data_IF_123590988127
#
_entry.id   IF_123590988127
#
_cell.length_a   1.000
_cell.length_b   1.000
_cell.length_c   1.000
_cell.angle_alpha   90.00
_cell.angle_beta   90.00
_cell.angle_gamma   90.00
#
_symmetry.space_group_name_H-M   'P 1'
#
loop_
_entity.id
_entity.type
_entity.pdbx_description
1 polymer ?
#
# COMPACT_ATOMS: atom_id res chain seq x y z
N UNK A 1 -45.92 18.99 -16.68
CA UNK A 1 -44.57 19.11 -16.31
C UNK A 1 -44.59 20.13 -14.91
N UNK A 2 -44.65 19.40 -13.76
CA UNK A 2 -44.52 20.89 -13.03
C UNK A 2 -42.57 20.51 -12.04
N UNK A 3 -42.09 21.33 -12.70
CA UNK A 3 -40.78 21.54 -12.11
C UNK A 3 -40.81 21.57 -10.77
N UNK A 4 -40.12 20.70 -10.40
CA UNK A 4 -39.65 20.85 -8.59
C UNK A 4 -38.44 21.93 -8.43
N UNK A 5 -38.73 22.70 -7.81
CA UNK A 5 -37.93 23.69 -7.84
C UNK A 5 -37.48 23.57 -6.15
N UNK A 6 -36.46 22.94 -6.25
CA UNK A 6 -36.12 22.40 -4.64
C UNK A 6 -35.30 24.45 -4.22
N UNK A 7 -36.60 24.85 -2.95
CA UNK A 7 -35.87 25.70 -2.69
C UNK A 7 -34.72 25.91 -2.11
N UNK A 8 -33.71 27.12 -2.25
CA UNK A 8 -32.42 27.01 -1.71
C UNK A 8 -32.26 26.59 0.30
N UNK A 9 -31.59 25.83 0.70
CA UNK A 9 -31.59 25.17 1.84
C UNK A 9 -30.97 26.89 3.02
N UNK A 10 -31.99 27.59 3.36
CA UNK A 10 -31.48 28.51 4.15
C UNK A 10 -31.17 28.07 5.23
N UNK A 11 -29.58 27.91 5.64
CA UNK A 11 -28.82 27.91 6.71
C UNK A 11 -29.65 28.96 7.70
N UNK A 12 -29.56 28.34 9.05
CA UNK A 12 -29.41 29.32 10.17
C UNK A 12 -28.22 29.99 10.80
N UNK A 13 -28.14 31.21 11.06
CA UNK A 13 -26.94 31.93 11.33
C UNK A 13 -25.67 31.20 12.50
N UNK A 14 -26.37 30.65 12.95
CA UNK A 14 -25.63 28.93 13.70
C UNK A 14 -25.55 27.99 12.84
N UNK A 15 -26.20 27.60 12.16
CA UNK A 15 -25.40 26.55 10.99
C UNK A 15 -24.63 27.06 9.91
N UNK A 16 -24.65 28.17 9.58
CA UNK A 16 -23.49 29.10 8.76
C UNK A 16 -22.20 29.11 9.50
N UNK A 17 -22.23 29.73 10.59
CA UNK A 17 -20.97 29.71 11.72
C UNK A 17 -20.40 28.66 11.39
N UNK A 18 -21.31 27.15 11.80
CA UNK A 18 -20.45 25.81 12.04
C UNK A 18 -20.25 25.37 10.62
N UNK A 19 -21.02 25.24 9.65
CA UNK A 19 -20.23 25.02 8.41
C UNK A 19 -18.86 25.97 7.93
N UNK A 20 -18.90 27.28 8.47
CA UNK A 20 -17.38 27.95 8.31
C UNK A 20 -16.29 27.24 9.16
N UNK A 21 -16.81 27.38 10.36
CA UNK A 21 -15.61 26.36 11.54
C UNK A 21 -15.41 24.87 11.08
N UNK A 22 -16.27 24.48 10.38
CA UNK A 22 -15.52 22.76 9.86
C UNK A 22 -14.83 23.01 8.70
N UNK A 23 -15.28 24.30 7.58
CA UNK A 23 -14.72 24.23 6.51
C UNK A 23 -13.07 25.01 7.17
N UNK A 24 -13.48 26.02 8.19
CA UNK A 24 -11.85 26.29 8.15
C UNK A 24 -10.39 25.39 9.06
N UNK A 25 -11.45 24.30 9.68
CA UNK A 25 -10.85 23.02 10.17
C UNK A 25 -10.21 22.07 9.00
N UNK A 26 -11.33 22.11 8.18
CA UNK A 26 -11.01 21.06 7.13
C UNK A 26 -9.52 21.62 6.26
N UNK A 27 -9.64 22.89 5.88
CA UNK A 27 -8.80 23.66 5.20
C UNK A 27 -7.21 23.50 5.68
N UNK A 28 -7.32 23.90 7.17
CA UNK A 28 -6.33 23.63 8.12
C UNK A 28 -5.71 22.36 8.16
N UNK A 29 -6.64 21.24 8.12
CA UNK A 29 -6.04 19.90 7.90
C UNK A 29 -5.66 19.48 6.54
N UNK A 30 -6.00 19.73 5.34
CA UNK A 30 -5.41 19.61 4.31
C UNK A 30 -4.43 20.47 4.10
N UNK A 31 -3.73 22.21 4.56
CA UNK A 31 -2.70 22.38 4.70
C UNK A 31 -1.41 21.70 5.31
N UNK A 32 -1.66 21.08 6.47
CA UNK A 32 -0.90 19.83 7.45
C UNK A 32 -0.76 19.02 6.13
N UNK A 33 -1.59 18.12 5.79
CA UNK A 33 -1.41 17.04 5.27
C UNK A 33 -0.71 17.42 3.81
N UNK A 34 -0.46 18.24 2.97
CA UNK A 34 0.09 18.86 2.27
C UNK A 34 1.33 19.52 2.03
N UNK A 35 1.40 20.20 3.62
CA UNK A 35 2.91 20.35 3.72
C UNK A 35 4.16 19.53 3.74
N UNK A 36 5.49 19.83 3.29
CA UNK A 36 6.35 18.88 3.24
C UNK A 36 6.89 18.86 4.51
N UNK A 37 7.02 17.99 5.74
CA UNK A 37 7.53 17.79 7.13
C UNK A 37 8.98 17.12 7.21
N UNK A 38 9.41 16.41 6.04
CA UNK A 38 10.73 15.84 6.23
C UNK A 38 11.29 15.25 4.79
N UNK A 39 12.46 15.55 4.92
CA UNK A 39 13.31 15.07 3.54
C UNK A 39 14.53 14.25 4.01
N UNK A 40 14.23 13.25 3.22
CA UNK A 40 15.43 11.90 3.75
C UNK A 40 15.98 11.46 2.76
N UNK A 41 17.39 11.58 2.77
CA UNK A 41 18.29 11.07 1.79
C UNK A 41 17.61 9.80 1.03
N UNK A 42 16.76 9.42 -0.19
CA UNK A 42 16.67 8.07 -0.94
C UNK A 42 17.61 6.93 -0.52
N UNK A 43 18.74 7.36 -0.14
CA UNK A 43 19.85 6.34 0.00
C UNK A 43 19.26 5.41 1.69
N UNK A 44 18.83 6.57 1.94
CA UNK A 44 19.17 6.94 3.86
C UNK A 44 17.96 5.91 4.13
N UNK A 45 16.52 6.14 2.61
CA UNK A 45 15.21 4.99 2.97
C UNK A 45 15.28 4.02 2.67
N UNK A 46 16.08 3.65 1.46
CA UNK A 46 16.30 1.85 1.37
C UNK A 46 17.21 1.25 1.86
N UNK A 47 18.29 2.14 2.69
CA UNK A 47 19.21 1.40 3.63
C UNK A 47 18.09 0.85 4.90
N UNK A 48 17.38 1.78 5.32
CA UNK A 48 16.46 1.78 6.37
C UNK A 48 16.14 0.68 6.35
N UNK A 49 15.28 0.58 5.11
CA UNK A 49 13.87 -0.40 4.65
C UNK A 49 14.66 -1.60 4.26
N UNK A 50 15.85 -1.83 4.32
CA UNK A 50 16.99 -3.03 3.67
C UNK A 50 16.79 -3.50 2.47
N UNK A 51 15.89 -2.37 1.29
CA UNK A 51 15.81 -2.40 0.22
C UNK A 51 17.42 -2.00 -0.81
N UNK A 52 16.80 -2.95 -1.86
CA UNK A 52 18.45 -2.54 -2.80
C UNK A 52 18.49 -0.72 -3.19
N UNK A 53 19.54 -0.68 -3.29
CA UNK A 53 19.74 1.16 -3.04
C UNK A 53 19.45 1.30 -5.24
N UNK A 54 19.18 0.47 -5.89
CA UNK A 54 18.58 0.88 -6.98
C UNK A 54 17.26 1.09 -7.31
N UNK A 55 16.48 0.15 -5.97
CA UNK A 55 14.63 0.66 -6.73
C UNK A 55 14.90 2.31 -6.54
N UNK A 56 15.31 3.36 -6.31
CA UNK A 56 15.06 4.84 -6.47
C UNK A 56 15.23 5.14 -7.63
N UNK A 57 15.98 3.85 -8.74
CA UNK A 57 16.08 4.71 -9.83
C UNK A 57 14.71 3.99 -10.50
N UNK A 58 13.79 2.93 -9.80
CA UNK A 58 12.49 2.11 -10.49
C UNK A 58 11.43 2.44 -10.38
N UNK A 59 11.28 3.67 -8.47
CA UNK A 59 10.69 4.42 -8.56
C UNK A 59 10.61 5.48 -9.32
N UNK A 60 11.59 6.29 -9.58
CA UNK A 60 12.23 7.16 -10.24
C UNK A 60 11.40 7.13 -12.02
N UNK A 61 11.16 5.85 -12.05
CA UNK A 61 11.15 5.84 -13.22
C UNK A 61 9.81 4.83 -13.68
N UNK A 62 8.69 5.29 -12.87
CA UNK A 62 7.39 4.65 -12.75
C UNK A 62 6.47 5.94 -13.56
N UNK A 63 5.59 5.48 -13.87
CA UNK A 63 4.47 6.35 -15.06
C UNK A 63 3.74 6.54 -13.66
N UNK A 64 2.48 7.40 -14.45
CA UNK A 64 1.06 7.83 -13.73
C UNK A 64 0.50 6.43 -13.13
N UNK A 65 0.26 5.52 -12.21
CA UNK A 65 -0.65 4.56 -12.44
C UNK A 65 0.49 3.43 -12.36
N UNK A 66 1.52 3.25 -12.31
CA UNK A 66 2.62 2.51 -12.06
C UNK A 66 2.56 2.11 -10.39
N UNK A 67 2.84 0.66 -10.27
CA UNK A 67 3.02 -0.09 -9.03
C UNK A 67 4.52 -0.90 -9.30
N UNK A 68 5.13 -0.10 -7.66
CA UNK A 68 6.39 -0.94 -7.38
C UNK A 68 6.08 -1.29 -6.20
N UNK A 69 6.37 -2.83 -6.52
CA UNK A 69 6.60 -4.03 -5.61
C UNK A 69 7.74 -3.82 -5.18
N UNK A 70 7.53 -3.71 -3.63
CA UNK A 70 9.25 -3.76 -2.52
C UNK A 70 9.07 -5.08 -1.52
N UNK A 71 7.75 -5.97 -1.93
CA UNK A 71 8.05 -7.32 -1.50
C UNK A 71 6.33 -7.41 -1.19
N UNK A 72 5.81 -8.85 -1.38
CA UNK A 72 4.40 -8.94 -1.57
C UNK A 72 4.30 -10.65 -0.88
N UNK A 73 4.34 -10.74 0.36
CA UNK A 73 3.99 -12.09 0.83
C UNK A 73 2.22 -11.88 1.09
N UNK A 74 1.41 -13.18 1.09
CA UNK A 74 0.43 -13.80 1.12
C UNK A 74 -0.05 -14.98 1.60
N UNK A 75 -1.02 -14.92 2.48
CA UNK A 75 -1.24 -16.32 2.86
C UNK A 75 -2.50 -16.19 3.25
N UNK A 76 -3.65 -17.64 2.28
CA UNK A 76 -4.52 -18.03 2.65
C UNK A 76 -4.73 -18.89 4.02
N UNK A 77 -5.54 -18.73 5.12
CA UNK A 77 -5.41 -19.10 6.34
C UNK A 77 -6.66 -19.86 6.26
N UNK A 78 -6.67 -21.12 6.79
CA UNK A 78 -7.76 -22.25 6.63
C UNK A 78 -9.17 -21.89 7.47
N UNK A 79 -10.28 -22.22 6.84
CA UNK A 79 -11.25 -21.71 8.08
C UNK A 79 -11.07 -22.08 9.52
N UNK A 80 -10.47 -23.39 10.07
CA UNK A 80 -10.24 -23.99 10.88
C UNK A 80 -9.44 -23.17 11.71
N UNK A 81 -8.26 -22.43 11.34
CA UNK A 81 -7.52 -21.56 12.08
C UNK A 81 -7.96 -20.26 12.12
N UNK A 82 -8.73 -19.77 11.56
CA UNK A 82 -9.31 -18.46 11.72
C UNK A 82 -11.12 -18.37 12.10
N UNK A 83 -11.67 -19.03 11.82
CA UNK A 83 -13.14 -19.02 11.82
C UNK A 83 -14.21 -18.37 10.91
N UNK A 84 -13.39 -17.90 9.55
CA UNK A 84 -13.91 -17.13 8.53
C UNK A 84 -13.44 -17.79 7.07
N UNK A 85 -13.78 -17.80 6.36
CA UNK A 85 -13.73 -18.53 4.99
C UNK A 85 -12.57 -17.70 4.50
N UNK A 86 -11.43 -18.33 4.02
CA UNK A 86 -10.81 -17.42 2.87
C UNK A 86 -10.00 -16.61 3.22
N UNK A 87 -9.78 -16.33 4.57
CA UNK A 87 -8.88 -15.11 5.21
C UNK A 87 -7.93 -15.12 4.43
N UNK A 88 -7.32 -13.96 4.36
CA UNK A 88 -5.79 -13.79 3.16
C UNK A 88 -5.40 -12.90 4.04
N UNK A 89 -4.36 -13.40 4.90
CA UNK A 89 -3.41 -12.31 5.22
C UNK A 89 -2.48 -11.56 4.16
N UNK A 90 -1.67 -10.41 4.34
CA UNK A 90 -0.78 -10.15 3.68
C UNK A 90 0.01 -9.16 4.53
N UNK A 91 1.49 -9.19 4.07
CA UNK A 91 2.64 -8.05 4.33
C UNK A 91 3.42 -8.07 2.90
N UNK A 92 2.80 -6.77 2.80
CA UNK A 92 3.32 -5.62 1.73
C UNK A 92 4.06 -4.66 1.64
N UNK A 93 4.66 -4.00 1.10
CA UNK A 93 5.38 -2.98 1.09
C UNK A 93 5.39 -2.57 -0.11
N UNK A 94 4.87 -1.36 -0.59
CA UNK A 94 4.82 -1.13 -2.65
C UNK A 94 4.54 0.34 -2.52
N UNK A 95 5.10 1.36 -3.27
CA UNK A 95 4.70 2.25 -4.08
C UNK A 95 4.25 2.34 -5.06
N UNK A 96 3.14 3.32 -4.97
CA UNK A 96 2.47 3.79 -6.40
C UNK A 96 2.71 5.53 -6.93
N UNK A 97 2.64 5.80 -8.34
CA UNK A 97 3.12 6.94 -9.14
C UNK A 97 1.31 7.78 -9.11
N UNK A 98 1.13 8.43 -8.49
CA UNK A 98 -0.11 9.26 -8.51
C UNK A 98 0.52 10.25 -9.55
N UNK A 99 -1.13 11.35 -9.73
CA UNK A 99 -0.26 12.89 -10.62
C UNK A 99 0.42 13.94 -9.78
N UNK A 100 1.38 14.69 -10.78
CA UNK A 100 1.60 15.72 -10.32
C UNK A 100 3.08 15.16 -9.70
N UNK A 101 3.50 14.43 -10.04
CA UNK A 101 4.76 13.93 -9.36
C UNK A 101 4.68 13.35 -7.80
N UNK A 102 3.50 13.01 -7.40
CA UNK A 102 3.25 12.85 -5.71
C UNK A 102 3.18 11.13 -6.19
N UNK A 103 4.19 10.53 -5.20
CA UNK A 103 3.97 8.95 -5.14
C UNK A 103 3.42 8.77 -3.48
N UNK A 104 2.74 7.30 -3.53
CA UNK A 104 1.92 7.36 -2.14
C UNK A 104 3.24 5.18 -1.68
N UNK A 105 3.62 5.92 -1.07
CA UNK A 105 4.18 4.77 0.03
C UNK A 105 3.57 3.85 0.98
N UNK A 106 3.01 3.08 0.74
CA UNK A 106 1.94 1.95 1.11
C UNK A 106 2.53 0.74 2.36
N UNK A 107 2.14 0.39 2.99
CA UNK A 107 2.57 -0.58 3.73
C UNK A 107 1.43 -1.58 4.57
N UNK A 108 1.15 -2.85 4.16
CA UNK A 108 0.28 -3.61 4.87
C UNK A 108 0.39 -4.59 5.60
N UNK A 109 0.56 -5.00 6.58
CA UNK A 109 0.97 -5.97 8.04
C UNK A 109 -0.49 -6.83 8.09
N UNK A 110 -0.53 -8.21 8.13
CA UNK A 110 -2.21 -9.09 8.28
C UNK A 110 -1.49 -10.17 8.60
N UNK A 111 -0.25 -10.32 8.39
CA UNK A 111 -0.31 -11.73 8.57
C UNK A 111 -0.08 -12.51 10.23
N UNK A 112 -1.30 -13.50 10.27
CA UNK A 112 -1.51 -14.28 12.04
C UNK A 112 -0.29 -14.68 12.04
N UNK A 113 0.82 -14.04 12.65
CA UNK A 113 2.04 -14.67 13.23
C UNK A 113 2.10 -14.77 14.55
N UNK A 114 2.16 -13.86 15.28
CA UNK A 114 2.11 -14.08 16.97
C UNK A 114 0.68 -13.06 17.44
N UNK A 115 -0.12 -13.83 18.88
CA UNK A 115 -0.56 -12.74 19.45
C UNK A 115 -0.07 -11.26 19.90
N UNK A 116 1.09 -11.67 20.43
CA UNK A 116 1.17 -10.33 20.60
C UNK A 116 1.62 -9.21 19.54
N UNK A 117 1.92 -9.25 18.35
CA UNK A 117 2.28 -8.45 17.11
C UNK A 117 1.45 -7.55 16.48
N UNK A 118 0.77 -6.75 16.60
CA UNK A 118 -0.26 -5.60 15.85
C UNK A 118 -0.07 -5.97 14.96
N UNK A 119 -1.19 -5.94 13.83
CA UNK A 119 -1.16 -5.56 13.18
C UNK A 119 -0.92 -4.31 12.71
N UNK A 120 -0.39 -3.50 11.22
CA UNK A 120 0.32 -2.64 10.66
C UNK A 120 -0.02 -2.36 9.71
N UNK A 121 -0.78 -1.06 9.74
CA UNK A 121 -1.17 -0.22 8.13
C UNK A 121 -0.67 0.89 8.47
N UNK A 122 0.13 1.33 7.23
CA UNK A 122 0.76 2.90 7.44
C UNK A 122 1.15 2.89 5.70
N UNK A 123 0.98 4.70 5.23
CA UNK A 123 1.28 5.25 4.27
C UNK A 123 1.49 6.74 4.51
N UNK A 124 2.51 6.96 3.45
CA UNK A 124 2.95 8.20 3.38
C UNK A 124 3.03 8.53 2.07
N UNK A 125 2.92 10.04 2.06
CA UNK A 125 2.69 10.88 0.70
C UNK A 125 4.42 10.98 0.36
N UNK A 126 4.88 11.32 -0.68
CA UNK A 126 5.70 12.35 -1.03
C UNK A 126 6.09 12.35 -2.60
N UNK A 127 7.63 13.33 -2.79
CA UNK A 127 8.20 13.61 -3.97
C UNK A 127 9.06 13.23 -4.03
N UNK A 128 9.44 12.80 -5.17
CA UNK A 128 11.06 12.54 -5.68
C UNK A 128 11.23 13.51 -6.07
N UNK A 129 12.61 14.61 -5.23
CA UNK A 129 12.90 15.52 -5.76
C UNK A 129 14.19 15.45 -6.59
N UNK A 130 14.71 16.59 -7.21
CA UNK A 130 16.34 16.39 -7.63
C UNK A 130 17.29 16.32 -6.53
N UNK A 131 18.35 15.17 -6.84
CA UNK A 131 19.45 14.95 -6.06
C UNK A 131 19.01 13.61 -5.16
N UNK A 132 17.77 13.27 -5.29
CA UNK A 132 17.24 11.80 -4.89
C UNK A 132 17.08 12.50 -3.47
N UNK A 133 16.38 13.24 -3.38
CA UNK A 133 15.97 13.20 -2.01
C UNK A 133 14.10 13.09 -1.87
N UNK A 134 13.55 12.25 -0.82
CA UNK A 134 12.29 11.93 -0.46
C UNK A 134 11.90 12.98 0.12
N UNK A 135 11.11 13.63 -0.81
CA UNK A 135 10.39 15.07 0.34
C UNK A 135 8.56 14.59 0.54
N UNK A 136 8.95 14.06 1.99
CA UNK A 136 7.41 13.05 2.67
C UNK A 136 6.52 14.15 2.92
N UNK A 137 5.30 14.14 3.18
CA UNK A 137 3.78 15.09 3.33
C UNK A 137 3.43 14.64 4.40
N UNK A 138 2.47 15.34 5.26
CA UNK A 138 2.09 15.24 6.51
C UNK A 138 2.37 15.28 8.22
N UNK A 139 1.71 16.08 9.28
CA UNK A 139 2.35 15.76 10.35
C UNK A 139 3.08 14.43 11.07
N UNK A 140 2.27 13.36 10.26
CA UNK A 140 3.27 12.19 11.31
C UNK A 140 3.90 11.34 9.99
N UNK A 141 4.33 12.09 8.88
CA UNK A 141 5.12 11.65 7.76
C UNK A 141 6.48 10.70 8.84
N UNK A 142 7.28 11.57 9.31
CA UNK A 142 8.40 10.71 10.52
C UNK A 142 7.99 9.33 10.81
N UNK A 143 7.15 8.91 11.48
CA UNK A 143 6.53 8.05 12.27
C UNK A 143 6.08 7.28 11.31
N UNK A 144 5.63 7.27 10.53
CA UNK A 144 5.01 6.72 9.36
C UNK A 144 5.88 6.27 8.61
N UNK A 145 6.65 6.33 8.22
CA UNK A 145 8.26 6.47 7.12
C UNK A 145 8.71 4.89 8.40
N UNK A 146 8.67 5.54 9.50
CA UNK A 146 9.35 4.51 10.59
C UNK A 146 8.85 3.45 10.57
N UNK A 147 7.04 3.22 10.63
CA UNK A 147 6.86 2.17 10.39
C UNK A 147 6.79 1.33 9.60
N UNK A 148 6.56 1.73 8.14
CA UNK A 148 7.00 1.19 6.83
C UNK A 148 8.81 0.59 6.66
N UNK A 149 9.51 1.13 7.10
CA UNK A 149 10.61 0.58 7.01
C UNK A 149 10.78 -0.28 7.89
N UNK A 150 10.54 -0.57 9.34
CA UNK A 150 10.15 -1.83 10.37
C UNK A 150 9.61 -3.40 9.76
N UNK A 151 8.69 -2.85 8.87
CA UNK A 151 7.53 -3.43 8.36
C UNK A 151 8.62 -4.60 7.15
N UNK A 152 9.03 -3.23 6.21
CA UNK A 152 9.83 -3.56 5.33
C UNK A 152 11.37 -4.63 5.68
N UNK A 153 11.58 -4.26 6.76
CA UNK A 153 12.99 -5.20 7.30
C UNK A 153 12.66 -6.83 7.70
N UNK A 154 11.52 -6.26 8.07
CA UNK A 154 10.87 -7.68 8.78
C UNK A 154 10.31 -8.66 7.05
N UNK A 155 9.50 -8.09 6.05
CA UNK A 155 9.42 -8.73 4.89
C UNK A 155 10.75 -9.07 3.99
N UNK A 156 11.75 -8.58 4.21
CA UNK A 156 13.14 -8.59 3.43
C UNK A 156 13.57 -9.72 4.36
N UNK A 157 13.61 -9.82 5.66
CA UNK A 157 13.87 -11.13 6.55
C UNK A 157 13.37 -12.34 6.11
N UNK A 158 12.37 -12.16 5.84
CA UNK A 158 11.44 -13.63 5.91
C UNK A 158 11.37 -13.76 4.29
N UNK A 159 11.38 -12.78 3.17
CA UNK A 159 11.87 -13.29 2.14
C UNK A 159 13.75 -14.03 1.59
N UNK A 160 14.21 -13.68 2.38
CA UNK A 160 15.48 -13.73 2.77
C UNK A 160 15.74 -15.28 3.24
N UNK A 161 14.28 -16.00 4.70
CA UNK A 161 14.53 -17.00 4.93
C UNK A 161 13.52 -18.07 4.33
N UNK A 162 12.58 -17.93 3.78
CA UNK A 162 11.91 -18.40 2.86
C UNK A 162 12.60 -19.51 2.16
N UNK A 163 11.84 -20.38 2.28
CA UNK A 163 12.29 -21.87 1.59
C UNK A 163 11.84 -22.15 -0.01
N UNK A 164 13.41 -23.20 -0.20
CA UNK A 164 13.07 -23.21 -1.79
C UNK A 164 11.45 -23.46 -3.12
N UNK A 165 10.69 -24.54 -1.63
CA UNK A 165 8.98 -24.41 -2.22
C UNK A 165 8.56 -23.06 -2.77
N UNK A 166 8.56 -22.37 -1.51
CA UNK A 166 8.31 -20.93 -1.70
C UNK A 166 8.35 -19.77 -2.78
N UNK A 167 9.61 -20.18 -3.19
CA UNK A 167 10.03 -19.60 -4.03
C UNK A 167 10.43 -20.37 -5.07
N UNK A 168 9.86 -21.75 -5.41
CA UNK A 168 10.09 -21.92 -6.79
C UNK A 168 9.13 -21.41 -7.78
N UNK A 169 8.09 -20.92 -7.56
CA UNK A 169 6.98 -20.57 -8.25
C UNK A 169 7.48 -19.15 -9.08
N UNK A 170 8.20 -18.32 -8.64
CA UNK A 170 8.74 -17.46 -9.08
C UNK A 170 9.93 -17.18 -10.02
N UNK A 171 10.49 -18.14 -9.51
CA UNK A 171 11.43 -18.46 -9.87
C UNK A 171 11.74 -19.82 -11.06
N UNK A 172 10.38 -20.07 -11.58
CA UNK A 172 10.03 -21.22 -13.33
C UNK A 172 9.67 -19.58 -13.64
N UNK A 173 8.95 -18.45 -13.36
CA UNK A 173 8.96 -17.59 -14.05
C UNK A 173 9.60 -16.42 -14.21
N UNK A 174 10.59 -16.37 -13.54
CA UNK A 174 11.86 -15.45 -13.98
C UNK A 174 11.44 -14.40 -12.86
N UNK A 175 10.38 -14.45 -12.06
CA UNK A 175 10.55 -13.05 -11.61
C UNK A 175 10.64 -12.71 -9.91
N UNK A 176 11.42 -12.15 -9.89
CA UNK A 176 11.85 -12.00 -8.18
C UNK A 176 10.99 -12.52 -7.65
N UNK A 177 11.83 -13.06 -6.30
CA UNK A 177 11.06 -13.88 -5.17
C UNK A 177 10.06 -12.73 -4.48
N UNK A 178 9.13 -13.22 -4.18
CA UNK A 178 7.64 -12.63 -3.64
C UNK A 178 7.59 -11.02 -4.16
N UNK A 179 7.82 -11.01 -5.44
CA UNK A 179 7.76 -9.82 -6.41
C UNK A 179 8.82 -8.54 -5.55
N UNK A 180 9.88 -8.85 -5.10
CA UNK A 180 10.89 -7.98 -4.27
C UNK A 180 11.06 -6.95 -5.83
N UNK A 181 10.81 -5.74 -6.27
CA UNK A 181 11.30 -5.15 -7.37
C UNK A 181 10.47 -5.23 -8.89
N UNK A 182 9.80 -5.63 -8.40
CA UNK A 182 8.54 -5.83 -10.05
C UNK A 182 8.17 -4.47 -10.13
N UNK A 183 8.12 -3.82 -10.92
CA UNK A 183 7.25 -2.99 -11.62
C UNK A 183 6.16 -3.38 -12.75
N UNK A 184 4.96 -3.24 -11.92
CA UNK A 184 3.68 -3.61 -12.81
C UNK A 184 3.27 -2.16 -13.51
N UNK A 185 2.33 -1.54 -14.45
CA UNK A 185 2.18 -0.48 -15.11
C UNK A 185 0.48 -0.71 -14.69
N UNK A 186 0.01 0.65 -15.56
CA UNK A 186 -1.55 0.94 -14.79
C UNK A 186 -2.52 -0.13 -15.74
N UNK A 187 -1.98 -1.24 -16.46
CA UNK A 187 -2.45 -1.95 -17.46
C UNK A 187 -2.24 -3.65 -16.70
N UNK A 188 -1.76 -3.33 -15.19
CA UNK A 188 -1.11 -4.38 -14.94
C UNK A 188 -0.27 -5.71 -15.15
N UNK A 189 0.52 -4.72 -16.49
CA UNK A 189 1.65 -5.34 -16.99
C UNK A 189 2.72 -5.19 -16.56
N UNK A 190 3.51 -6.02 -16.09
CA UNK A 190 5.40 -5.90 -15.92
C UNK A 190 5.96 -4.62 -16.83
N UNK A 191 6.42 -3.80 -16.55
CA UNK A 191 6.74 -2.33 -17.15
C UNK A 191 8.40 -3.29 -17.72
N UNK A 192 8.51 -4.26 -17.01
CA UNK A 192 9.99 -4.95 -18.00
C UNK A 192 10.11 -6.68 -18.12
N UNK A 193 10.78 -7.39 -18.88
CA UNK A 193 10.59 -8.28 -19.52
C UNK A 193 11.59 -9.39 -18.84
N UNK A 194 10.87 -10.57 -18.15
CA UNK A 194 11.57 -11.27 -17.41
C UNK A 194 11.72 -12.83 -18.26
N UNK A 195 12.94 -13.26 -17.85
CA UNK A 195 13.08 -14.51 -18.88
C UNK A 195 12.46 -15.80 -18.03
N UNK A 196 11.19 -16.44 -18.62
CA UNK A 196 10.12 -17.14 -18.12
C UNK A 196 11.44 -18.68 -18.44
N UNK A 197 11.46 -19.79 -17.10
CA UNK A 197 11.78 -20.71 -17.35
C UNK A 197 10.69 -22.01 -17.90
N UNK A 198 9.43 -21.58 -17.49
CA UNK A 198 8.36 -22.20 -17.96
C UNK A 198 8.20 -21.91 -19.93
N UNK A 199 8.70 -20.70 -20.07
CA UNK A 199 8.16 -20.21 -21.72
C UNK A 199 9.28 -20.26 -22.20
N UNK A 200 10.79 -20.43 -21.78
CA UNK A 200 11.75 -20.41 -22.58
C UNK A 200 11.99 -18.84 -23.41
N UNK A 201 11.51 -18.21 -22.68
CA UNK A 201 11.73 -16.70 -23.38
C UNK A 201 11.52 -15.80 -22.64
N UNK A 202 11.95 -14.30 -22.86
CA UNK A 202 11.40 -13.49 -22.87
C UNK A 202 9.83 -12.70 -22.70
N UNK A 203 9.26 -12.45 -21.07
CA UNK A 203 7.73 -12.50 -21.29
C UNK A 203 7.57 -11.25 -20.16
N UNK A 204 6.32 -10.59 -20.57
CA UNK A 204 5.37 -9.89 -19.70
C UNK A 204 4.32 -10.48 -19.11
N UNK A 205 4.31 -10.33 -17.71
CA UNK A 205 3.46 -10.54 -16.89
C UNK A 205 1.97 -9.64 -16.80
N UNK A 206 0.91 -10.49 -16.95
CA UNK A 206 0.06 -9.75 -16.61
C UNK A 206 -0.76 -9.99 -15.59
N UNK A 207 -0.39 -9.10 -14.53
CA UNK A 207 -1.55 -9.30 -12.80
C UNK A 207 -2.98 -9.26 -13.42
N UNK A 208 -3.65 -9.92 -12.52
CA UNK A 208 -5.29 -9.78 -12.07
C UNK A 208 -5.32 -8.45 -10.75
N UNK A 209 -6.21 -8.44 -10.28
CA UNK A 209 -6.88 -7.21 -9.27
C UNK A 209 -5.95 -8.00 -8.00
N UNK A 210 -6.66 -9.31 -8.22
CA UNK A 210 -6.35 -10.23 -6.51
C UNK A 210 -4.63 -10.78 -6.31
N UNK A 211 -3.71 -10.52 -7.58
CA UNK A 211 -2.74 -10.52 -7.47
C UNK A 211 -2.13 -8.86 -7.23
N UNK A 212 -2.54 -7.81 -7.49
CA UNK A 212 -2.19 -6.49 -6.77
C UNK A 212 -1.94 -6.71 -5.54
N UNK A 213 -1.50 -5.64 -4.94
CA UNK A 213 -1.26 -5.62 -3.33
C UNK A 213 -2.48 -4.60 -2.92
N UNK A 214 -2.90 -5.52 -1.92
CA UNK A 214 -4.24 -5.64 -1.45
C UNK A 214 -4.64 -4.46 -0.83
N UNK A 215 -5.95 -3.16 -0.92
CA UNK A 215 -6.08 -2.38 -1.16
C UNK A 215 -6.23 -2.18 1.05
N UNK A 216 -5.47 -1.20 1.31
CA UNK A 216 -5.74 -1.13 3.05
C UNK A 216 -6.81 -1.16 3.59
N UNK A 217 -7.44 -0.48 3.23
CA UNK A 217 -8.91 -0.67 4.04
C UNK A 217 -9.45 -1.74 3.60
N UNK A 218 -9.63 -2.45 2.61
CA UNK A 218 -9.85 -3.89 3.11
C UNK A 218 -8.81 -5.12 4.04
N UNK A 219 -7.69 -4.80 3.89
CA UNK A 219 -7.12 -5.41 4.79
C UNK A 219 -7.92 -5.45 6.29
N UNK A 220 -7.59 -3.93 6.64
CA UNK A 220 -8.11 -3.64 7.89
C UNK A 220 -9.63 -3.81 7.86
N UNK A 221 -10.77 -4.21 7.33
CA UNK A 221 -12.13 -5.02 7.41
C UNK A 221 -11.52 -5.84 7.60
N UNK A 222 -10.58 -6.27 6.68
CA UNK A 222 -10.51 -7.98 7.07
C UNK A 222 -10.32 -8.10 8.25
N UNK A 223 -9.62 -7.73 8.92
CA UNK A 223 -9.02 -7.52 10.33
C UNK A 223 -10.26 -7.90 11.42
N UNK A 224 -10.69 -6.63 10.82
CA UNK A 224 -12.15 -6.56 12.09
C UNK A 224 -13.08 -7.46 11.63
N UNK A 225 -13.66 -7.80 10.98
CA UNK A 225 -14.40 -9.03 10.52
C UNK A 225 -13.61 -10.02 11.74
N UNK A 226 -12.05 -10.71 11.15
CA UNK A 226 -11.68 -11.79 12.22
C UNK A 226 -11.78 -11.43 13.55
N UNK A 227 -11.32 -10.40 13.83
CA UNK A 227 -11.03 -10.33 15.20
C UNK A 227 -12.57 -9.87 16.45
N UNK A 228 -13.56 -9.80 15.01
CA UNK A 228 -14.95 -9.63 16.13
C UNK A 228 -15.11 -8.06 16.17
N UNK A 229 -14.62 -7.21 16.10
CA UNK A 229 -14.36 -5.96 16.07
C UNK A 229 -15.20 -5.25 14.80
N UNK A 230 -15.61 -6.27 13.90
CA UNK A 230 -16.63 -5.55 13.54
C UNK A 230 -17.76 -6.77 12.90
N UNK A 231 -18.46 -6.44 13.49
CA UNK A 231 -19.90 -7.79 13.30
C UNK A 231 -20.53 -8.24 11.98
N UNK A 232 -20.03 -9.30 11.82
CA UNK A 232 -20.68 -9.86 10.60
C UNK A 232 -22.11 -9.90 11.04
N UNK A 233 -23.11 -9.35 10.14
CA UNK A 233 -24.46 -9.32 10.41
C UNK A 233 -24.51 -10.95 10.09
N UNK A 234 -25.46 -11.61 10.81
CA UNK A 234 -25.51 -12.95 10.91
C UNK A 234 -26.78 -13.09 9.72
N UNK A 235 -26.83 -13.10 8.63
CA UNK A 235 -28.08 -13.71 8.08
C UNK A 235 -29.12 -14.21 8.56
N UNK A 236 -30.04 -13.34 8.77
CA UNK A 236 -31.08 -13.87 9.89
C UNK A 236 -31.47 -15.20 8.95
N UNK A 237 -31.79 -15.97 9.76
CA UNK A 237 -32.37 -17.40 9.67
C UNK A 237 -33.88 -17.21 9.03
#
# INVERSE_FOLDING_TARGET
MTEIVNPPVQLTDEEEQELQAFETQHRIKRQKEEAITLRVQGYDVMRRARLPLYFRARIREMRVGDTFLMGSIRHIYDEEDTGMDDYEGVAEVYVEREGKGLYQLRCNWSLLSKPSRPMTFSHVTFKYEKGGVFAFFGEHAKEELRRICLISRFIQRLIKSAVPEDVAPYSQLGIPNFLCGVNIDKNNLTTRLYWSKTQERKVRYKFTNEQLPKPMMECILNIGFLTGAIPIEDKAK
#
